data_IF_282505902646
#
_entry.id   IF_282505902646
#
_cell.length_a   1.000
_cell.length_b   1.000
_cell.length_c   1.000
_cell.angle_alpha   90.00
_cell.angle_beta   90.00
_cell.angle_gamma   90.00
#
_symmetry.space_group_name_H-M   'P 1'
#
loop_
_entity.id
_entity.type
_entity.pdbx_description
1 polymer ?
#
# COMPACT_ATOMS: atom_id res chain seq x y z
N UNK A 1 -7.99 20.56 -22.96
CA UNK A 1 -9.14 21.49 -23.66
C UNK A 1 -9.83 20.59 -22.39
N UNK A 2 -9.75 18.89 -22.16
CA UNK A 2 -10.82 18.47 -21.64
C UNK A 2 -11.26 18.79 -20.09
N UNK A 3 -9.74 19.13 -19.22
CA UNK A 3 -10.14 19.79 -18.35
C UNK A 3 -10.77 20.50 -17.87
N UNK A 4 -10.65 21.94 -18.35
CA UNK A 4 -11.56 23.02 -18.55
C UNK A 4 -13.04 22.83 -18.19
N UNK A 5 -13.71 21.51 -18.80
CA UNK A 5 -14.92 21.33 -19.20
C UNK A 5 -15.47 20.87 -18.07
N UNK A 6 -14.77 20.48 -16.94
CA UNK A 6 -15.27 19.56 -15.82
C UNK A 6 -15.35 20.50 -14.77
N UNK A 7 -16.57 20.03 -13.99
CA UNK A 7 -16.88 20.92 -13.06
C UNK A 7 -16.28 20.93 -11.86
N UNK A 8 -15.82 19.43 -11.13
CA UNK A 8 -15.62 19.08 -9.94
C UNK A 8 -14.78 18.07 -10.12
N UNK A 9 -13.29 18.25 -9.91
CA UNK A 9 -12.04 17.22 -9.70
C UNK A 9 -12.36 16.28 -8.40
N UNK A 10 -12.29 15.32 -8.81
CA UNK A 10 -12.22 14.41 -7.65
C UNK A 10 -10.63 13.53 -7.57
N UNK A 11 -10.02 13.25 -6.24
CA UNK A 11 -8.75 13.02 -6.56
C UNK A 11 -8.64 12.05 -5.23
N UNK A 12 -7.73 11.27 -5.52
CA UNK A 12 -7.82 9.89 -4.99
C UNK A 12 -6.65 9.59 -3.78
N UNK A 13 -6.43 10.76 -3.75
CA UNK A 13 -5.47 10.77 -2.54
C UNK A 13 -5.03 12.60 -2.66
N UNK A 14 -4.43 13.07 -1.13
CA UNK A 14 -3.78 14.34 -1.09
C UNK A 14 -3.00 14.39 -2.07
N UNK A 15 -2.01 13.55 -2.14
CA UNK A 15 -0.77 13.33 -3.44
C UNK A 15 -1.12 13.70 -4.56
N UNK A 16 -2.25 13.35 -4.88
CA UNK A 16 -3.21 13.76 -6.66
C UNK A 16 -3.77 15.23 -6.98
N UNK A 17 -4.47 15.05 -5.62
CA UNK A 17 -5.28 16.85 -5.12
C UNK A 17 -4.11 17.69 -5.52
N UNK A 18 -2.68 17.68 -5.14
CA UNK A 18 -1.57 18.62 -5.05
C UNK A 18 -0.83 18.57 -6.38
N UNK A 19 -1.19 17.27 -7.01
CA UNK A 19 -0.57 17.45 -8.80
C UNK A 19 -1.76 17.79 -9.51
N UNK A 20 -2.97 17.26 -9.03
CA UNK A 20 -4.27 18.40 -10.07
C UNK A 20 -3.88 20.10 -9.36
N UNK A 21 -4.01 19.92 -8.50
CA UNK A 21 -3.69 21.85 -8.66
C UNK A 21 -2.39 21.98 -9.57
N UNK A 22 -1.43 21.86 -9.60
CA UNK A 22 0.00 21.77 -10.04
C UNK A 22 -0.07 21.70 -11.39
N UNK A 23 -0.93 20.96 -12.25
CA UNK A 23 -1.22 21.19 -13.64
C UNK A 23 -2.19 22.02 -14.12
N UNK A 24 -3.34 21.63 -13.16
CA UNK A 24 -4.73 22.21 -13.64
C UNK A 24 -4.98 23.55 -13.26
N UNK A 25 -4.20 23.91 -12.01
CA UNK A 25 -4.51 24.98 -11.63
C UNK A 25 -6.16 24.94 -10.62
N UNK A 26 -6.71 23.84 -10.63
CA UNK A 26 -8.45 23.46 -10.30
C UNK A 26 -8.25 22.85 -8.90
N UNK A 27 -8.78 23.21 -8.31
CA UNK A 27 -9.02 22.41 -6.92
C UNK A 27 -9.85 21.24 -7.25
N UNK A 28 -9.35 20.02 -6.01
CA UNK A 28 -10.03 19.07 -5.87
C UNK A 28 -10.47 18.69 -4.51
N UNK A 29 -11.48 17.54 -4.40
CA UNK A 29 -12.14 16.93 -3.00
C UNK A 29 -10.87 15.43 -3.26
N UNK A 30 -10.88 15.25 -1.91
CA UNK A 30 -9.97 14.24 -2.01
C UNK A 30 -11.17 13.10 -1.45
N UNK A 31 -11.46 12.13 -2.45
CA UNK A 31 -12.31 10.78 -1.33
C UNK A 31 -11.33 9.67 -2.05
N UNK A 32 -10.56 9.09 -1.06
CA UNK A 32 -9.95 8.02 -1.11
C UNK A 32 -10.56 7.10 -1.38
N UNK A 33 -9.95 5.78 -2.81
CA UNK A 33 -10.73 4.95 -3.14
C UNK A 33 -11.18 3.95 -1.83
N UNK A 34 -12.04 2.94 -2.51
CA UNK A 34 -12.70 1.70 -1.48
C UNK A 34 -11.72 0.73 -1.19
N UNK A 35 -11.54 0.20 -0.28
CA UNK A 35 -10.84 -1.06 -0.04
C UNK A 35 -11.81 -2.28 0.50
N UNK A 36 -11.63 -3.56 0.62
CA UNK A 36 -12.67 -4.21 0.88
C UNK A 36 -12.28 -4.95 1.75
N UNK A 37 -12.30 -4.10 2.49
CA UNK A 37 -11.21 -4.79 4.26
C UNK A 37 -11.98 -5.61 4.95
N UNK A 38 -13.57 -5.99 4.80
CA UNK A 38 -13.99 -6.73 5.14
C UNK A 38 -13.75 -8.18 4.14
N UNK A 39 -13.36 -8.34 3.46
CA UNK A 39 -12.56 -9.52 2.78
C UNK A 39 -12.05 -10.03 3.28
N UNK A 40 -10.87 -9.45 4.50
CA UNK A 40 -9.73 -9.46 5.14
C UNK A 40 -9.82 -10.34 6.47
N UNK A 41 -9.23 -10.89 7.23
CA UNK A 41 -8.94 -11.95 8.41
C UNK A 41 -7.64 -11.79 8.95
N UNK A 42 -8.00 -11.54 10.32
CA UNK A 42 -6.65 -11.33 11.12
C UNK A 42 -6.32 -12.55 11.25
N UNK A 43 -4.98 -12.91 11.68
CA UNK A 43 -4.28 -14.02 11.94
C UNK A 43 -3.60 -13.42 13.00
N UNK A 44 -3.68 -14.11 14.37
CA UNK A 44 -2.85 -13.94 16.10
C UNK A 44 -1.47 -14.83 15.42
N UNK A 45 -1.56 -15.58 14.71
CA UNK A 45 -0.33 -16.54 14.47
C UNK A 45 0.58 -16.09 13.16
N UNK A 46 1.58 -14.98 13.69
CA UNK A 46 2.25 -14.33 12.03
C UNK A 46 3.47 -15.43 12.16
N UNK A 47 3.64 -15.88 11.25
CA UNK A 47 4.99 -16.59 10.66
C UNK A 47 5.85 -15.95 10.40
N UNK A 48 7.61 -16.35 10.49
CA UNK A 48 8.19 -15.66 10.28
C UNK A 48 8.99 -15.62 9.00
N UNK A 49 8.01 -15.17 7.85
CA UNK A 49 8.31 -14.41 6.67
C UNK A 49 7.79 -13.26 6.39
N UNK A 50 8.55 -12.45 4.86
CA UNK A 50 8.08 -11.11 4.59
C UNK A 50 7.52 -11.40 3.34
N UNK A 51 6.36 -10.39 3.09
CA UNK A 51 5.54 -10.83 1.70
C UNK A 51 5.26 -9.86 1.11
N UNK A 52 5.61 -9.41 -0.56
CA UNK A 52 5.19 -8.70 -1.10
C UNK A 52 4.13 -9.42 -2.13
N UNK A 53 3.32 -8.33 -2.97
CA UNK A 53 2.36 -8.59 -3.72
C UNK A 53 2.28 -7.45 -5.00
N UNK A 54 2.66 -8.00 -6.37
CA UNK A 54 2.25 -7.10 -7.11
C UNK A 54 2.63 -7.37 -8.98
N UNK A 55 2.57 -6.44 -9.40
CA UNK A 55 2.43 -6.61 -11.06
C UNK A 55 3.91 -6.64 -11.05
N UNK A 56 4.96 -7.26 -11.82
CA UNK A 56 6.38 -7.32 -11.94
C UNK A 56 6.62 -6.32 -12.96
N UNK A 57 6.67 -5.01 -12.90
CA UNK A 57 7.11 -3.72 -13.66
C UNK A 57 7.97 -2.93 -12.80
N UNK A 58 8.86 -1.87 -13.61
CA UNK A 58 9.92 -1.19 -12.94
C UNK A 58 9.52 -0.21 -11.78
N UNK A 59 8.56 0.33 -11.96
CA UNK A 59 8.46 1.11 -10.95
C UNK A 59 7.72 0.54 -9.56
N UNK A 60 7.07 -0.73 -9.53
CA UNK A 60 7.05 -1.21 -8.44
C UNK A 60 7.70 -1.52 -7.45
N UNK A 61 9.45 -1.97 -7.92
CA UNK A 61 10.65 -1.89 -7.51
C UNK A 61 10.66 -3.44 -6.75
N UNK A 62 10.06 -4.48 -7.48
CA UNK A 62 10.26 -6.20 -6.93
C UNK A 62 11.21 -5.76 -6.95
N UNK A 63 12.04 -5.91 -7.82
CA UNK A 63 13.68 -6.36 -7.90
C UNK A 63 14.50 -6.00 -6.88
N UNK A 64 14.25 -4.27 -6.82
CA UNK A 64 14.18 -3.84 -4.78
C UNK A 64 14.53 -4.86 -4.21
N UNK A 65 13.10 -4.98 -3.25
CA UNK A 65 12.87 -5.77 -2.54
C UNK A 65 13.68 -7.47 -2.78
N UNK A 66 13.72 -7.79 -3.37
CA UNK A 66 14.40 -9.25 -3.32
C UNK A 66 15.98 -9.61 -3.43
N UNK A 67 16.19 -7.85 -4.17
CA UNK A 67 17.87 -8.02 -4.24
C UNK A 67 18.20 -8.22 -2.73
N UNK A 68 17.42 -7.02 -1.97
CA UNK A 68 17.32 -6.55 -0.26
C UNK A 68 17.57 -8.22 0.21
N UNK A 69 16.57 -8.87 0.05
CA UNK A 69 16.49 -10.32 0.81
C UNK A 69 17.36 -10.95 0.46
N UNK A 70 18.05 -11.23 -0.86
CA UNK A 70 19.27 -11.83 -0.96
C UNK A 70 20.74 -11.43 -0.41
N UNK A 71 20.50 -10.56 -0.64
CA UNK A 71 21.98 -9.81 -0.30
C UNK A 71 22.24 -9.64 1.29
N UNK A 72 21.50 -9.19 1.64
CA UNK A 72 21.23 -8.32 3.45
C UNK A 72 20.54 -9.56 4.33
N UNK A 73 19.87 -10.20 3.94
CA UNK A 73 18.90 -11.07 4.78
C UNK A 73 18.94 -12.61 4.17
N UNK A 74 19.81 -13.59 4.44
CA UNK A 74 20.12 -14.89 3.57
C UNK A 74 19.44 -15.50 4.24
N UNK A 75 18.97 -15.21 5.68
CA UNK A 75 18.15 -16.18 6.65
C UNK A 75 17.04 -15.91 6.95
N UNK A 76 16.60 -14.77 6.31
CA UNK A 76 14.90 -14.57 6.00
C UNK A 76 13.89 -14.58 5.43
N UNK A 77 13.24 -15.41 5.50
CA UNK A 77 12.34 -15.65 4.19
C UNK A 77 11.19 -14.83 3.60
N UNK A 78 11.32 -13.97 2.14
CA UNK A 78 10.62 -13.80 1.16
C UNK A 78 9.75 -14.76 0.75
N UNK A 79 8.38 -13.79 0.65
CA UNK A 79 7.30 -14.63 -0.11
C UNK A 79 7.30 -13.46 -1.24
N UNK A 80 6.82 -13.78 -2.79
CA UNK A 80 6.34 -12.83 -3.31
C UNK A 80 5.23 -13.67 -4.23
N UNK A 81 4.36 -12.76 -5.18
CA UNK A 81 2.89 -13.19 -5.02
C UNK A 81 3.21 -11.81 -6.64
N UNK A 82 3.31 -12.23 -7.87
CA UNK A 82 2.24 -11.45 -9.03
C UNK A 82 3.44 -12.07 -10.10
N UNK A 83 3.40 -11.55 -11.45
CA UNK A 83 3.55 -12.29 -12.72
C UNK A 83 3.95 -10.44 -13.40
N UNK A 84 4.66 -10.68 -14.49
CA UNK A 84 4.61 -9.38 -15.13
C UNK A 84 6.13 -9.31 -15.63
N UNK A 85 6.40 -8.22 -16.76
CA UNK A 85 7.19 -7.98 -18.00
C UNK A 85 8.52 -8.44 -16.78
N UNK A 86 9.15 -7.77 -16.07
CA UNK A 86 10.23 -8.18 -14.69
C UNK A 86 10.52 -9.61 -14.52
N UNK A 87 9.62 -10.42 -14.34
CA UNK A 87 9.17 -11.83 -13.95
C UNK A 87 10.98 -12.26 -13.73
N UNK A 88 11.51 -12.43 -14.96
CA UNK A 88 12.53 -13.29 -15.10
C UNK A 88 13.47 -12.62 -14.79
N UNK A 89 13.83 -11.66 -14.76
CA UNK A 89 14.73 -10.78 -14.03
C UNK A 89 14.94 -10.87 -12.77
N UNK A 90 13.51 -10.30 -11.95
CA UNK A 90 13.21 -10.84 -10.83
C UNK A 90 14.35 -12.15 -10.33
N UNK A 91 13.54 -13.37 -11.30
CA UNK A 91 13.93 -14.71 -10.64
C UNK A 91 15.45 -14.93 -10.74
N UNK A 92 15.82 -14.31 -11.57
CA UNK A 92 17.55 -14.61 -11.44
C UNK A 92 18.49 -13.44 -10.39
N UNK A 93 17.82 -12.49 -9.93
CA UNK A 93 17.58 -12.30 -8.67
C UNK A 93 18.19 -12.81 -7.61
N UNK A 94 16.80 -13.57 -7.47
CA UNK A 94 16.35 -14.68 -6.16
C UNK A 94 17.59 -15.77 -5.63
N UNK A 95 17.68 -14.95 -4.13
CA UNK A 95 18.37 -16.66 -3.13
C UNK A 95 17.40 -17.44 -3.12
N UNK A 96 18.36 -18.06 -2.40
CA UNK A 96 17.79 -19.32 -1.78
C UNK A 96 16.29 -19.28 -0.82
N UNK A 97 16.29 -17.98 -0.18
CA UNK A 97 15.11 -17.41 1.07
C UNK A 97 14.37 -16.51 0.60
N UNK A 98 14.03 -16.77 -0.95
CA UNK A 98 13.01 -15.98 -2.26
C UNK A 98 12.34 -16.52 -2.48
N UNK A 99 10.76 -17.11 -2.52
CA UNK A 99 10.15 -17.55 -3.17
C UNK A 99 9.19 -16.76 -3.73
N UNK A 100 9.36 -17.09 -5.25
CA UNK A 100 8.58 -16.89 -6.38
C UNK A 100 6.95 -17.62 -6.54
N UNK A 101 5.86 -17.59 -6.19
CA UNK A 101 4.94 -17.81 -5.91
C UNK A 101 4.17 -17.83 -7.99
N UNK A 102 4.63 -16.45 -8.93
CA UNK A 102 3.84 -16.31 -9.42
C UNK A 102 2.41 -15.71 -9.45
N UNK A 103 1.54 -15.48 -10.49
CA UNK A 103 0.55 -14.93 -10.23
C UNK A 103 -0.50 -15.72 -9.01
N UNK A 104 -1.60 -15.55 -8.55
CA UNK A 104 -2.03 -16.67 -7.26
C UNK A 104 -3.62 -16.38 -7.34
N UNK A 105 -4.22 -16.97 -7.27
CA UNK A 105 -5.82 -16.78 -6.65
C UNK A 105 -5.74 -15.70 -5.26
N UNK A 106 -7.03 -14.79 -5.47
CA UNK A 106 -7.13 -13.71 -3.97
C UNK A 106 -7.29 -14.85 -2.76
N UNK A 107 -7.69 -15.85 -2.28
CA UNK A 107 -7.17 -16.46 -1.23
C UNK A 107 -6.03 -16.50 -1.23
N UNK A 108 -4.98 -17.43 -1.88
CA UNK A 108 -3.75 -17.34 -1.73
C UNK A 108 -3.15 -16.37 -1.04
N UNK A 109 -3.88 -15.35 -1.86
CA UNK A 109 -3.11 -13.62 -1.08
C UNK A 109 -3.52 -13.83 -0.63
N UNK A 110 -4.70 -13.58 0.58
CA UNK A 110 -5.66 -13.07 1.77
C UNK A 110 -4.56 -13.98 2.83
N UNK A 111 -4.24 -15.41 2.84
CA UNK A 111 -3.54 -16.31 3.69
C UNK A 111 -2.11 -15.82 3.72
N UNK A 112 -1.61 -15.51 2.74
CA UNK A 112 -0.52 -15.35 2.81
C UNK A 112 -0.33 -13.72 3.20
N UNK A 113 -0.88 -12.92 3.18
CA UNK A 113 -1.30 -11.64 3.31
C UNK A 113 -1.09 -11.75 5.60
N UNK A 114 -2.42 -12.62 5.40
CA UNK A 114 -2.56 -12.72 7.05
C UNK A 114 -1.86 -13.12 8.31
N UNK A 115 -0.80 -13.93 7.38
CA UNK A 115 0.18 -14.56 8.81
C UNK A 115 1.42 -14.26 8.07
N UNK A 116 1.71 -13.36 6.99
CA UNK A 116 3.31 -12.47 6.95
C UNK A 116 3.69 -11.67 8.24
N UNK A 117 4.72 -11.77 8.56
CA UNK A 117 5.64 -10.78 9.39
C UNK A 117 5.31 -9.36 9.58
N UNK A 118 5.56 -8.83 8.04
CA UNK A 118 5.46 -7.42 7.38
C UNK A 118 5.20 -7.64 5.73
N UNK A 119 4.61 -6.83 5.28
CA UNK A 119 4.34 -6.52 4.11
C UNK A 119 5.21 -5.78 3.18
N UNK A 120 6.03 -5.60 2.29
CA UNK A 120 6.99 -4.57 2.00
C UNK A 120 6.94 -4.33 0.53
N UNK A 121 6.42 -2.83 0.48
CA UNK A 121 6.15 -2.01 -0.62
C UNK A 121 6.90 -0.65 -0.97
N UNK A 122 7.60 -1.28 -1.81
CA UNK A 122 8.66 -0.34 -2.55
C UNK A 122 8.57 0.55 -3.42
N UNK A 123 7.16 0.74 -4.08
CA UNK A 123 6.43 1.70 -4.95
C UNK A 123 6.10 3.15 -4.26
N UNK A 124 6.14 4.27 -5.24
CA UNK A 124 5.74 5.46 -5.29
C UNK A 124 4.44 5.56 -6.06
N UNK A 125 3.61 5.45 -4.94
CA UNK A 125 2.40 5.39 -6.23
C UNK A 125 1.05 6.27 -5.51
N UNK A 126 0.13 6.30 -5.85
CA UNK A 126 -0.64 7.52 -6.09
C UNK A 126 -1.74 7.28 -4.81
N UNK A 127 -2.08 6.05 -4.38
CA UNK A 127 -2.98 5.67 -3.36
C UNK A 127 -2.13 4.58 -2.09
N UNK A 128 -1.93 3.03 -2.99
CA UNK A 128 -1.71 2.09 -3.04
C UNK A 128 -2.90 1.09 -1.85
N UNK A 129 -3.76 0.27 -2.79
CA UNK A 129 -4.46 -0.47 -2.14
C UNK A 129 -3.67 -1.86 -1.47
N UNK A 130 -3.23 -2.11 -2.32
CA UNK A 130 -2.33 -3.46 -1.30
C UNK A 130 -1.71 -3.51 0.08
N UNK A 131 -0.95 -2.28 0.31
CA UNK A 131 -0.71 -1.77 1.77
C UNK A 131 -2.18 -1.90 2.60
N UNK A 132 -2.95 -1.64 2.29
CA UNK A 132 -4.58 -1.70 3.12
C UNK A 132 -4.54 -2.64 3.44
N UNK A 133 -4.76 -3.34 2.05
CA UNK A 133 -5.12 -5.36 2.20
C UNK A 133 -4.32 -5.38 3.43
N UNK A 134 -3.08 -5.63 3.28
CA UNK A 134 -1.87 -6.46 4.21
C UNK A 134 -2.78 -5.68 5.56
N UNK A 135 -2.84 -4.65 5.90
CA UNK A 135 -3.02 -3.70 6.68
C UNK A 135 -4.75 -4.55 7.44
N UNK A 136 -6.07 -4.38 6.76
CA UNK A 136 -7.03 -4.95 6.97
C UNK A 136 -6.69 -6.85 7.22
N UNK A 137 -5.62 -7.50 6.91
CA UNK A 137 -4.90 -8.70 7.23
C UNK A 137 -4.17 -8.83 8.55
N UNK A 138 -4.22 -7.12 9.60
CA UNK A 138 -3.16 -7.20 10.55
C UNK A 138 -1.30 -7.51 10.41
N UNK A 139 -1.47 -7.03 9.35
CA UNK A 139 -0.24 -7.32 8.79
C UNK A 139 0.75 -5.77 8.66
N UNK A 140 1.40 -5.15 9.24
CA UNK A 140 2.67 -4.35 9.31
C UNK A 140 2.63 -4.36 8.01
N UNK A 141 3.69 -2.77 7.51
CA UNK A 141 3.69 -2.00 6.17
C UNK A 141 5.25 -2.05 6.33
N UNK A 142 6.45 -2.20 5.73
CA UNK A 142 7.42 -1.34 5.62
C UNK A 142 7.09 -0.92 4.06
N UNK A 143 6.68 0.68 4.18
CA UNK A 143 7.13 0.93 2.58
C UNK A 143 7.77 2.11 2.52
N UNK A 144 8.22 2.52 1.06
CA UNK A 144 8.33 3.86 0.82
C UNK A 144 8.09 4.64 0.97
N UNK A 145 8.56 5.21 1.58
CA UNK A 145 8.25 6.82 2.35
C UNK A 145 7.63 7.79 1.26
N UNK A 146 7.17 7.77 -0.25
CA UNK A 146 6.04 8.77 -1.08
C UNK A 146 4.85 8.61 -1.64
N UNK A 147 4.51 9.70 -2.12
CA UNK A 147 3.15 9.10 -2.75
C UNK A 147 1.61 8.95 -1.35
N UNK A 148 0.71 7.98 -1.77
CA UNK A 148 -0.13 7.86 -1.15
C UNK A 148 0.11 7.22 0.21
N UNK A 149 1.76 6.38 -0.03
CA UNK A 149 1.77 5.65 1.35
C UNK A 149 1.58 6.72 2.60
N UNK A 150 2.01 7.69 2.63
CA UNK A 150 2.12 8.65 3.55
C UNK A 150 0.98 8.69 4.28
N UNK A 151 -0.14 8.93 3.59
CA UNK A 151 -1.73 8.85 3.68
C UNK A 151 -2.32 7.53 4.58
N UNK A 152 -1.78 6.10 3.93
CA UNK A 152 -2.40 5.47 4.16
C UNK A 152 -1.93 4.07 5.39
N UNK A 153 -0.64 4.52 6.10
CA UNK A 153 0.29 4.00 6.46
C UNK A 153 0.43 5.24 7.68
N UNK A 154 0.71 4.67 8.85
CA UNK A 154 1.22 5.19 10.91
C UNK A 154 2.77 4.92 10.73
N UNK A 155 3.30 5.95 10.97
CA UNK A 155 4.39 5.44 11.16
C UNK A 155 5.23 5.26 12.17
N UNK A 156 6.18 5.26 13.14
CA UNK A 156 6.60 4.65 14.36
C UNK A 156 6.07 5.85 15.15
N UNK A 157 6.13 7.21 14.67
CA UNK A 157 6.06 8.46 15.52
C UNK A 157 4.55 8.47 15.82
N UNK A 158 3.76 8.29 15.26
CA UNK A 158 2.43 8.14 15.26
C UNK A 158 2.23 6.66 16.68
N UNK A 159 0.72 7.60 17.34
CA UNK A 159 0.16 7.14 18.58
C UNK A 159 -0.42 5.49 18.19
N UNK A 160 -0.72 4.99 16.65
CA UNK A 160 -0.65 3.96 16.85
C UNK A 160 -0.47 3.60 15.23
N UNK A 161 0.88 2.97 15.29
CA UNK A 161 1.62 3.12 13.90
C UNK A 161 1.67 1.45 13.59
N UNK A 162 0.99 1.46 12.12
CA UNK A 162 0.92 0.38 11.45
C UNK A 162 1.78 -0.60 10.32
N UNK A 163 3.28 0.60 10.64
CA UNK A 163 4.24 0.02 9.72
C UNK A 163 5.64 1.19 9.89
N UNK A 164 6.24 1.41 8.70
CA UNK A 164 7.47 2.64 8.87
C UNK A 164 7.75 2.73 7.35
N UNK A 165 8.86 3.32 7.39
CA UNK A 165 9.01 4.66 6.02
C UNK A 165 10.37 4.56 5.90
N UNK A 166 10.71 3.80 4.59
CA UNK A 166 11.70 4.06 4.47
C UNK A 166 12.27 5.16 3.04
N UNK A 167 13.67 6.03 3.08
CA UNK A 167 13.39 7.54 2.48
C UNK A 167 13.84 7.31 0.69
N UNK A 168 14.94 6.38 0.35
CA UNK A 168 15.38 6.18 -0.36
C UNK A 168 15.10 4.60 -1.34
N UNK A 169 14.77 4.90 -2.21
CA UNK A 169 14.72 3.43 -3.12
C UNK A 169 16.10 3.02 -3.18
N UNK A 170 17.01 2.14 -2.11
CA UNK A 170 18.03 1.37 -2.95
C UNK A 170 18.23 0.47 -1.25
N UNK A 171 18.90 -0.47 -1.73
CA UNK A 171 19.13 -2.14 -0.83
C UNK A 171 19.32 -1.70 0.38
N UNK A 172 20.54 -0.94 0.65
CA UNK A 172 20.99 -0.26 2.07
C UNK A 172 20.07 0.67 2.80
N UNK A 173 18.84 1.12 2.34
CA UNK A 173 18.04 2.08 2.85
C UNK A 173 16.56 1.30 3.54
N UNK A 174 16.34 0.15 2.37
CA UNK A 174 15.48 -0.93 2.71
C UNK A 174 16.03 -1.79 4.02
N UNK A 175 17.48 -2.14 3.47
CA UNK A 175 18.04 -3.19 4.77
C UNK A 175 17.74 -1.90 5.93
N UNK A 176 17.81 -1.16 6.14
CA UNK A 176 17.83 0.04 7.40
C UNK A 176 16.80 -0.50 7.82
N UNK A 177 15.77 -0.09 7.31
CA UNK A 177 14.05 -0.56 7.53
C UNK A 177 13.48 -1.62 8.06
N UNK A 178 14.59 -2.80 7.24
CA UNK A 178 13.87 -4.25 7.94
C UNK A 178 14.78 -3.77 9.08
N UNK A 179 15.99 -3.43 9.39
CA UNK A 179 16.37 -3.99 10.89
C UNK A 179 15.55 -2.90 11.80
N UNK A 180 15.03 -1.52 11.63
CA UNK A 180 14.70 -1.07 12.38
C UNK A 180 13.21 -1.60 12.68
N UNK A 181 12.51 -2.01 11.68
CA UNK A 181 11.07 -3.09 11.85
C UNK A 181 11.11 -3.96 13.20
N UNK A 182 12.24 -5.00 12.84
CA UNK A 182 12.55 -6.16 13.74
C UNK A 182 12.50 -5.94 15.19
N UNK A 183 13.52 -4.38 15.63
CA UNK A 183 13.69 -3.98 16.67
C UNK A 183 12.25 -3.17 17.53
N UNK A 184 11.25 -2.89 16.67
CA UNK A 184 10.47 -2.32 17.37
C UNK A 184 8.62 -3.12 16.54
N UNK A 185 9.16 -4.35 16.32
CA UNK A 185 7.92 -5.01 15.49
C UNK A 185 6.53 -5.12 17.00
N UNK A 186 7.33 -4.91 18.46
CA UNK A 186 6.41 -5.19 19.28
C UNK A 186 5.12 -3.64 19.77
N UNK A 187 5.83 -2.77 19.11
CA UNK A 187 5.29 -1.43 18.96
C UNK A 187 3.57 -1.22 17.90
N UNK A 188 4.18 -2.45 16.84
CA UNK A 188 2.88 -2.28 15.90
C UNK A 188 2.05 -3.34 16.57
N UNK A 189 0.83 -2.95 16.18
CA UNK A 189 -0.57 -4.06 16.72
C UNK A 189 -1.02 -4.65 15.55
N UNK A 190 -1.56 -5.69 15.22
CA UNK A 190 -2.76 -6.21 14.37
C UNK A 190 -3.63 -5.35 14.14
N UNK A 191 -4.25 -4.92 15.08
CA UNK A 191 -5.96 -4.58 15.54
C UNK A 191 -5.16 -3.13 15.26
N UNK A 192 -4.14 -1.65 15.50
CA UNK A 192 -3.65 -0.78 15.04
C UNK A 192 -4.05 -0.89 13.76
N UNK A 193 -3.41 -1.93 12.69
CA UNK A 193 -3.66 -1.97 11.05
C UNK A 193 -4.72 -2.37 10.98
N UNK A 194 -5.71 -2.97 11.68
CA UNK A 194 -7.25 -3.09 10.95
C UNK A 194 -7.48 -2.03 11.15
N UNK A 195 -7.51 -1.02 12.29
CA UNK A 195 -8.66 0.05 12.72
C UNK A 195 -7.95 1.21 11.54
N UNK A 196 -7.37 1.64 11.20
CA UNK A 196 -6.35 2.28 10.51
C UNK A 196 -6.68 1.76 9.08
N UNK A 197 -6.82 0.56 8.62
CA UNK A 197 -7.68 -0.02 7.27
C UNK A 197 -8.95 0.34 6.87
N UNK A 198 -9.82 0.38 8.19
CA UNK A 198 -11.18 0.60 7.80
C UNK A 198 -11.54 1.88 7.71
N UNK A 199 -10.71 2.97 7.72
CA UNK A 199 -10.82 4.52 7.32
C UNK A 199 -10.68 4.33 5.96
N UNK A 200 -10.37 3.46 5.09
CA UNK A 200 -10.66 3.17 4.08
C UNK A 200 -11.82 2.31 3.21
N UNK A 201 -12.55 1.80 4.47
CA UNK A 201 -13.53 0.73 3.93
C UNK A 201 -14.31 1.22 2.39
N UNK A 202 -14.97 0.35 2.13
CA UNK A 202 -16.02 0.01 0.68
C UNK A 202 -17.22 1.07 1.59
N UNK A 203 -17.81 1.26 2.54
CA UNK A 203 -19.19 1.48 3.02
C UNK A 203 -18.63 3.69 2.88
N UNK A 204 -17.27 3.53 3.39
CA UNK A 204 -17.34 4.45 3.45
C UNK A 204 -16.96 5.62 2.39
N UNK A 205 -16.44 4.87 1.16
CA UNK A 205 -16.14 5.52 0.09
C UNK A 205 -17.65 5.60 -0.69
N UNK A 206 -18.57 5.03 -0.43
CA UNK A 206 -19.89 5.28 -1.07
C UNK A 206 -20.60 6.33 -0.56
N UNK A 207 -20.40 6.32 0.74
CA UNK A 207 -21.54 7.22 1.57
C UNK A 207 -20.49 9.08 1.37
N UNK A 208 -19.47 8.73 1.21
CA UNK A 208 -18.36 10.39 1.05
C UNK A 208 -18.59 10.61 -0.61
N UNK A 209 -18.99 9.63 -1.59
CA UNK A 209 -18.87 9.95 -2.71
C UNK A 209 -20.64 10.21 -3.08
N UNK A 210 -21.13 9.57 -2.40
CA UNK A 210 -22.67 9.59 -3.20
C UNK A 210 -23.17 11.61 -2.32
N UNK A 211 -22.58 11.74 -0.91
CA UNK A 211 -23.11 12.53 -0.53
C UNK A 211 -22.41 14.04 -1.30
N UNK A 212 -21.18 13.52 -1.76
CA UNK A 212 -20.50 14.78 -3.11
C UNK A 212 -21.56 14.59 -4.38
N UNK A 213 -21.71 14.11 -5.00
CA UNK A 213 -22.46 13.90 -6.12
C UNK A 213 -24.54 14.24 -5.86
N UNK A 214 -24.47 14.47 -4.28
CA UNK A 214 -25.94 14.63 -4.11
C UNK A 214 -25.65 16.10 -3.89
N UNK A 215 -24.57 16.94 -2.84
CA UNK A 215 -24.31 18.17 -2.96
C UNK A 215 -24.26 18.95 -4.29
N UNK A 216 -23.28 18.32 -5.17
CA UNK A 216 -22.78 19.15 -6.41
C UNK A 216 -24.19 19.40 -7.26
N UNK A 217 -25.23 17.84 -7.15
CA UNK A 217 -26.54 18.04 -8.12
C UNK A 217 -27.70 19.41 -7.11
N UNK A 218 -27.47 19.17 -6.47
CA UNK A 218 -28.83 20.46 -5.46
C UNK A 218 -28.10 21.92 -5.98
N UNK A 219 -26.40 21.91 -6.00
CA UNK A 219 -26.22 23.36 -6.01
C UNK A 219 -26.25 23.56 -7.64
N UNK A 220 -26.23 22.70 -8.59
CA UNK A 220 -26.23 22.75 -9.81
C UNK A 220 -27.99 23.15 -10.01
N UNK A 221 -28.70 22.52 -9.62
CA UNK A 221 -30.05 22.99 -9.54
C UNK A 221 -30.74 24.40 -9.08
N UNK A 222 -29.71 24.89 -8.07
CA UNK A 222 -30.09 25.87 -7.75
C UNK A 222 -29.55 27.00 -8.72
N UNK A 223 -28.73 26.89 -9.58
CA UNK A 223 -28.15 27.89 -10.47
C UNK A 223 -28.35 27.88 -11.92
N UNK A 224 -30.14 27.53 -12.23
CA UNK A 224 -30.59 26.80 -13.60
C UNK A 224 -31.92 27.78 -12.84
#
# INVERSE_FOLDING_TARGET
RTANGVDKFIAISNFIARRIYKVYRRESVTIYPPVYVDDFSISHLKEDFYFTSSRMVPYKKIDLIVETFTKSFPNKKLIVIGDGPEFKKIKDLAGKNVTLLGYQKFDILKDHLSRAKAFIFAAEEDFGISPLEAQASGTPVIAFGKGGALETIRGLDDDDPTGLFFTEQTVDNLTKAISLFEKNVDKISAESCVVNAQRFSDSRFRNEFKKLVDDEYKEWKLNI
#
